data_IF_513275109757
#
_entry.id   IF_513275109757
#
_cell.length_a   1.000
_cell.length_b   1.000
_cell.length_c   1.000
_cell.angle_alpha   90.00
_cell.angle_beta   90.00
_cell.angle_gamma   90.00
#
_symmetry.space_group_name_H-M   'P 1'
#
loop_
_entity.id
_entity.type
_entity.pdbx_description
1 polymer ?
#
# COMPACT_ATOMS: atom_id res chain seq x y z
N UNK A 1 7.92 49.37 56.11
CA UNK A 1 9.80 50.25 55.87
C UNK A 1 9.83 49.86 54.41
N UNK A 2 9.82 50.62 53.40
CA UNK A 2 10.87 51.50 52.98
C UNK A 2 11.70 50.93 51.69
N UNK A 3 12.50 51.82 50.76
CA UNK A 3 11.61 51.72 49.45
C UNK A 3 12.75 52.05 48.56
N UNK A 4 12.36 51.70 47.26
CA UNK A 4 13.39 51.88 46.31
C UNK A 4 12.50 52.04 44.89
N UNK A 5 12.19 53.65 44.57
CA UNK A 5 12.39 54.24 43.60
C UNK A 5 13.00 54.31 42.18
N UNK A 6 12.27 54.40 41.14
CA UNK A 6 12.58 55.16 39.66
C UNK A 6 14.02 54.53 39.04
N UNK A 7 13.57 54.15 37.74
CA UNK A 7 13.82 55.09 36.75
C UNK A 7 13.08 54.55 35.52
N UNK A 8 12.52 55.76 34.67
CA UNK A 8 12.04 55.86 33.34
C UNK A 8 13.35 55.83 32.57
N UNK A 9 12.85 54.73 31.51
CA UNK A 9 14.39 54.99 30.59
C UNK A 9 13.19 55.46 29.18
N UNK A 10 12.50 56.12 28.62
CA UNK A 10 12.02 55.83 27.37
C UNK A 10 13.01 55.89 26.42
N UNK A 11 12.76 55.10 25.45
CA UNK A 11 13.96 54.14 24.51
C UNK A 11 12.83 53.88 23.31
N UNK A 12 11.74 55.35 22.56
CA UNK A 12 11.61 54.73 21.22
C UNK A 12 12.52 54.30 20.37
N UNK A 13 12.59 53.22 19.98
CA UNK A 13 12.73 53.16 18.43
C UNK A 13 12.10 52.64 17.99
N UNK A 14 11.08 53.05 16.74
CA UNK A 14 10.05 52.66 15.51
C UNK A 14 11.42 52.16 14.57
N UNK A 15 10.93 51.12 14.06
CA UNK A 15 11.93 50.59 13.05
C UNK A 15 10.38 49.63 12.76
N UNK A 16 10.40 50.37 11.52
CA UNK A 16 9.67 50.35 10.44
C UNK A 16 9.88 48.99 9.25
N UNK A 17 9.12 47.57 9.24
CA UNK A 17 8.57 47.31 7.65
C UNK A 17 9.46 46.30 7.46
N UNK A 18 9.27 44.99 7.76
CA UNK A 18 9.43 44.07 6.43
C UNK A 18 8.46 43.00 6.84
N UNK A 19 6.84 42.49 6.09
CA UNK A 19 5.66 41.80 5.99
C UNK A 19 6.86 40.84 4.65
N UNK A 20 7.35 39.83 5.15
CA UNK A 20 8.47 38.90 4.84
C UNK A 20 6.95 37.63 4.61
N UNK A 21 5.79 37.86 3.61
CA UNK A 21 4.97 36.82 3.05
C UNK A 21 5.69 35.71 3.17
N UNK A 22 6.45 34.99 4.25
CA UNK A 22 6.94 33.79 4.03
C UNK A 22 5.78 32.87 3.23
N UNK A 23 5.98 32.28 2.26
CA UNK A 23 5.19 31.28 1.33
C UNK A 23 5.73 29.97 2.18
N UNK A 24 4.83 29.81 3.39
CA UNK A 24 4.83 28.59 4.06
C UNK A 24 4.47 27.25 2.82
N UNK A 25 5.60 26.87 1.94
CA UNK A 25 5.25 25.91 1.07
C UNK A 25 4.59 24.72 2.26
N UNK A 26 3.80 24.10 2.42
CA UNK A 26 3.12 23.16 3.40
C UNK A 26 3.71 22.16 2.26
N UNK A 27 4.71 21.41 2.21
CA UNK A 27 5.28 19.99 2.07
C UNK A 27 4.23 19.17 2.81
N UNK A 28 3.10 18.62 2.32
CA UNK A 28 2.04 18.17 3.32
C UNK A 28 3.52 16.82 2.46
N UNK A 29 3.97 16.31 3.77
CA UNK A 29 4.16 14.87 3.91
C UNK A 29 3.03 14.32 4.08
N UNK A 30 3.20 13.69 2.41
CA UNK A 30 2.39 12.48 2.29
C UNK A 30 2.06 10.92 2.97
N UNK A 31 1.10 10.90 3.69
CA UNK A 31 0.63 9.76 4.70
C UNK A 31 1.84 9.02 4.45
N UNK A 32 3.06 8.56 5.59
CA UNK A 32 3.48 7.53 5.02
C UNK A 32 2.90 6.28 5.06
N UNK A 33 2.61 5.73 3.87
CA UNK A 33 2.09 4.95 3.73
C UNK A 33 2.09 3.50 4.43
N UNK A 34 1.52 3.07 5.52
CA UNK A 34 1.85 1.93 6.09
C UNK A 34 2.13 0.40 5.46
N UNK A 35 2.99 0.16 5.39
CA UNK A 35 3.30 -0.99 4.85
C UNK A 35 1.78 -2.13 5.07
N UNK A 36 1.23 -2.09 3.96
CA UNK A 36 0.12 -3.13 3.86
C UNK A 36 0.46 -4.55 4.61
N UNK A 37 -0.28 -4.34 5.84
CA UNK A 37 0.12 -5.76 7.03
C UNK A 37 -0.68 -7.01 6.46
N UNK A 38 -0.02 -8.01 6.12
CA UNK A 38 -0.35 -9.42 5.69
C UNK A 38 0.32 -10.85 6.75
N UNK A 39 -0.40 -11.43 7.28
CA UNK A 39 -0.13 -12.07 8.33
C UNK A 39 1.12 -13.33 7.62
N UNK A 40 1.80 -13.84 8.20
CA UNK A 40 2.72 -15.27 8.18
C UNK A 40 1.63 -16.31 7.38
N UNK A 41 2.19 -16.92 6.61
CA UNK A 41 1.42 -18.07 5.44
C UNK A 41 0.23 -17.82 4.92
N UNK A 42 0.07 -16.34 4.73
CA UNK A 42 -1.02 -15.73 3.52
C UNK A 42 -0.83 -15.18 2.50
N UNK A 43 -1.64 -15.01 1.86
CA UNK A 43 -1.84 -13.83 0.59
C UNK A 43 -2.73 -13.09 0.73
N UNK A 44 -3.06 -12.18 0.65
CA UNK A 44 -3.49 -10.80 1.10
C UNK A 44 -3.50 -10.28 -0.09
N UNK A 45 -4.45 -9.50 -1.05
CA UNK A 45 -4.92 -8.99 -2.14
C UNK A 45 -6.13 -8.22 -2.15
N UNK A 46 -5.20 -6.75 -2.52
CA UNK A 46 -6.59 -5.91 -2.81
C UNK A 46 -7.05 -5.48 -4.48
N UNK A 47 -8.35 -4.65 -4.42
CA UNK A 47 -9.15 -4.44 -5.58
C UNK A 47 -8.08 -3.29 -6.31
N UNK A 48 -7.69 -2.46 -5.36
CA UNK A 48 -6.49 -1.65 -6.34
C UNK A 48 -5.09 -1.93 -6.19
N UNK A 49 -4.61 -0.92 -7.22
CA UNK A 49 -2.87 -0.73 -7.01
C UNK A 49 -2.39 -0.13 -5.88
N UNK A 50 -1.18 -0.44 -5.40
CA UNK A 50 -0.35 0.10 -4.15
C UNK A 50 -1.32 -0.78 -2.55
N UNK A 51 -1.89 -1.50 -3.10
CA UNK A 51 -2.43 -1.85 -1.69
C UNK A 51 -4.06 -1.21 -1.33
N UNK A 52 -4.61 -0.60 -2.33
CA UNK A 52 -5.91 0.49 -1.63
C UNK A 52 -6.96 -0.34 -2.16
N UNK A 53 -8.23 0.03 -1.66
CA UNK A 53 -9.57 -0.20 -1.83
C UNK A 53 -9.91 -1.75 -1.08
N UNK A 54 -10.84 -2.55 -1.74
CA UNK A 54 -11.36 -3.83 -1.55
C UNK A 54 -10.38 -4.82 -0.65
N UNK A 55 -9.92 -5.21 0.39
CA UNK A 55 -9.18 -6.49 0.79
C UNK A 55 -9.86 -7.64 0.86
N UNK A 56 -8.64 -8.88 0.53
CA UNK A 56 -9.45 -10.25 1.10
C UNK A 56 -7.78 -10.87 1.44
N UNK A 57 -8.15 -12.03 1.71
CA UNK A 57 -7.14 -12.76 2.54
C UNK A 57 -7.42 -14.34 2.32
N UNK A 58 -6.49 -15.15 2.18
CA UNK A 58 -6.30 -16.06 1.47
C UNK A 58 -5.09 -17.39 2.05
N UNK A 59 -5.40 -18.70 2.75
CA UNK A 59 -4.12 -19.76 3.20
C UNK A 59 -4.64 -20.24 1.79
N UNK A 60 -2.85 -20.65 1.18
CA UNK A 60 -3.09 -21.78 0.04
C UNK A 60 -3.34 -23.00 1.10
N UNK A 61 -3.83 -23.98 0.21
CA UNK A 61 -3.92 -25.80 0.23
C UNK A 61 -2.76 -26.36 0.13
N UNK A 62 -2.64 -27.33 0.54
CA UNK A 62 -1.32 -28.18 0.43
C UNK A 62 -1.91 -28.96 -1.33
N UNK A 63 -2.56 -28.78 -1.59
CA UNK A 63 -3.38 -29.72 -2.78
C UNK A 63 -2.89 -28.63 -3.87
N UNK A 64 -2.90 -29.32 -5.02
CA UNK A 64 -2.69 -28.40 -6.51
C UNK A 64 -3.94 -27.49 -6.69
N UNK A 65 -4.20 -26.50 -6.92
CA UNK A 65 -5.55 -25.60 -6.62
C UNK A 65 -5.16 -24.61 -7.89
N UNK A 66 -5.85 -24.46 -8.62
CA UNK A 66 -6.51 -23.33 -8.70
C UNK A 66 -8.13 -22.88 -8.47
N UNK A 67 -8.11 -21.69 -8.27
CA UNK A 67 -9.44 -20.68 -7.34
C UNK A 67 -10.24 -20.37 -8.82
N UNK A 68 -10.43 -20.81 -9.67
CA UNK A 68 -11.01 -20.73 -11.25
C UNK A 68 -11.58 -19.05 -10.73
N UNK A 69 -12.33 -18.49 -9.76
CA UNK A 69 -13.03 -17.32 -9.95
C UNK A 69 -12.26 -16.87 -8.34
N UNK A 70 -11.98 -15.51 -8.28
CA UNK A 70 -11.49 -14.65 -6.96
C UNK A 70 -13.13 -13.97 -6.80
N UNK A 71 -12.86 -13.85 -5.57
CA UNK A 71 -13.89 -13.31 -4.53
C UNK A 71 -14.04 -11.49 -4.70
N UNK A 72 -12.85 -11.37 -5.66
CA UNK A 72 -12.75 -10.05 -5.78
C UNK A 72 -11.70 -9.70 -7.49
N UNK A 73 -11.72 -8.63 -8.24
CA UNK A 73 -10.65 -8.29 -8.80
C UNK A 73 -9.79 -8.27 -8.50
N UNK A 74 -8.52 -8.87 -8.23
CA UNK A 74 -7.37 -8.35 -7.88
C UNK A 74 -6.37 -7.31 -8.55
N UNK A 75 -5.99 -6.25 -7.81
CA UNK A 75 -4.86 -5.57 -8.80
C UNK A 75 -3.29 -5.31 -7.87
N UNK A 76 -3.37 -5.45 -6.67
CA UNK A 76 -2.14 -5.17 -5.80
C UNK A 76 -2.40 -6.68 -4.89
N UNK A 77 -1.06 -7.18 -4.35
CA UNK A 77 -0.86 -8.31 -3.90
C UNK A 77 0.19 -8.54 -2.71
N UNK A 78 0.32 -8.79 -1.26
CA UNK A 78 1.59 -9.16 -0.49
C UNK A 78 1.27 -11.03 -0.12
N UNK A 79 2.14 -11.52 -0.46
CA UNK A 79 2.03 -12.97 -0.11
C UNK A 79 3.51 -13.36 0.79
N UNK A 80 3.07 -13.88 1.92
CA UNK A 80 3.46 -14.36 2.43
C UNK A 80 3.76 -15.61 2.98
N UNK A 81 3.41 -16.31 1.86
CA UNK A 81 3.14 -17.86 1.70
C UNK A 81 3.79 -18.62 0.76
N UNK A 82 3.43 -19.63 0.04
CA UNK A 82 4.35 -20.14 -0.78
C UNK A 82 3.96 -19.32 -2.72
N UNK A 83 4.77 -19.62 -3.49
CA UNK A 83 4.65 -18.97 -4.95
C UNK A 83 3.05 -19.21 -5.29
N UNK A 84 2.46 -17.77 -5.68
CA UNK A 84 1.12 -18.00 -6.52
C UNK A 84 0.89 -17.01 -7.86
N UNK A 85 0.59 -17.40 -8.78
CA UNK A 85 -0.05 -17.12 -9.85
C UNK A 85 -1.53 -16.38 -9.94
N UNK A 86 -1.20 -15.56 -10.21
CA UNK A 86 -2.45 -14.39 -10.57
C UNK A 86 -2.68 -14.19 -12.00
N UNK A 87 -3.59 -14.29 -12.58
CA UNK A 87 -4.35 -14.81 -14.06
C UNK A 87 -5.21 -13.62 -14.13
N UNK A 88 -5.72 -13.32 -15.42
CA UNK A 88 -6.32 -12.37 -15.86
C UNK A 88 -7.78 -12.77 -15.95
N UNK A 89 -8.18 -13.64 -16.14
CA UNK A 89 -8.78 -14.88 -16.73
C UNK A 89 -9.38 -15.81 -15.61
N UNK A 90 -10.71 -16.06 -15.55
CA UNK A 90 -11.19 -16.97 -14.42
C UNK A 90 -10.36 -18.45 -15.32
N UNK A 91 -10.73 -19.41 -14.43
CA UNK A 91 -9.66 -20.87 -14.58
C UNK A 91 -8.40 -21.05 -14.85
N UNK A 92 -7.97 -19.67 -14.61
CA UNK A 92 -6.28 -20.06 -14.28
C UNK A 92 -5.96 -20.07 -15.88
N UNK A 93 -6.67 -18.96 -17.06
CA UNK A 93 -6.17 -18.59 -18.14
C UNK A 93 -6.30 -17.18 -18.62
N UNK A 94 -5.64 -16.99 -19.35
CA UNK A 94 -4.77 -15.68 -20.26
C UNK A 94 -3.78 -14.83 -19.28
N UNK A 95 -3.00 -14.14 -19.35
CA UNK A 95 -1.98 -13.19 -18.87
C UNK A 95 -2.20 -13.25 -17.20
N UNK A 96 -0.62 -14.24 -17.29
CA UNK A 96 -0.31 -14.93 -15.62
C UNK A 96 0.84 -13.19 -15.31
N UNK A 97 0.78 -13.45 -14.15
CA UNK A 97 1.92 -13.10 -13.21
C UNK A 97 2.17 -13.50 -11.60
N UNK A 98 3.42 -14.10 -11.92
CA UNK A 98 3.86 -15.34 -10.52
C UNK A 98 4.32 -14.07 -9.68
N UNK A 99 3.69 -14.10 -7.92
CA UNK A 99 3.81 -13.55 -7.18
C UNK A 99 4.65 -14.46 -5.94
N UNK A 100 5.93 -14.50 -5.40
CA UNK A 100 6.75 -15.88 -4.81
C UNK A 100 6.63 -15.03 -3.47
N UNK A 101 6.46 -16.06 -2.46
CA UNK A 101 7.05 -15.83 -0.83
C UNK A 101 7.41 -14.89 -0.49
N UNK A 102 6.95 -14.05 0.37
CA UNK A 102 7.97 -13.26 0.55
C UNK A 102 7.40 -11.36 0.04
N UNK A 103 6.87 -11.65 -1.06
CA UNK A 103 6.57 -10.73 -2.10
C UNK A 103 5.63 -10.14 -1.74
N UNK A 104 6.06 -8.91 -2.19
CA UNK A 104 4.82 -7.96 -2.91
C UNK A 104 4.59 -7.59 -4.05
N UNK A 105 3.47 -6.56 -4.41
CA UNK A 105 3.08 -6.49 -5.72
C UNK A 105 2.58 -4.99 -5.91
N UNK A 106 2.70 -4.30 -5.77
CA UNK A 106 1.85 -3.15 -5.79
C UNK A 106 1.11 -2.48 -7.05
N UNK A 107 1.64 -3.51 -7.74
CA UNK A 107 0.35 -3.39 -9.52
C UNK A 107 0.93 -4.45 -10.32
N UNK A 108 -0.36 -5.22 -10.61
CA UNK A 108 -0.20 -6.95 -11.17
C UNK A 108 0.19 -6.65 -12.83
N UNK A 109 -0.34 -5.41 -12.94
CA UNK A 109 -0.59 -4.90 -14.54
C UNK A 109 -1.62 -4.65 -15.16
N UNK A 110 -2.76 -6.28 -14.67
CA UNK A 110 -3.73 -6.34 -15.05
C UNK A 110 -4.85 -6.81 -14.08
N UNK A 111 -6.18 -6.89 -14.50
CA UNK A 111 -6.97 -7.38 -13.45
C UNK A 111 -7.13 -8.66 -12.99
N UNK A 112 -6.57 -9.44 -12.20
CA UNK A 112 -6.82 -10.73 -11.99
C UNK A 112 -7.87 -10.89 -11.66
N UNK A 113 -8.48 -12.07 -12.39
CA UNK A 113 -9.58 -13.01 -12.14
C UNK A 113 -9.97 -13.90 -11.18
N UNK A 114 -8.60 -15.02 -11.40
CA UNK A 114 -8.34 -16.35 -10.59
C UNK A 114 -7.14 -15.97 -10.32
N UNK A 115 -6.88 -17.10 -9.72
CA UNK A 115 -4.94 -17.84 -8.83
C UNK A 115 -4.98 -19.12 -8.99
N UNK A 116 -3.70 -19.29 -8.63
CA UNK A 116 -3.50 -20.70 -8.57
C UNK A 116 -2.33 -20.92 -8.16
N UNK A 117 -1.56 -21.94 -7.58
CA UNK A 117 -0.40 -22.80 -6.86
C UNK A 117 -0.45 -24.25 -7.10
N UNK A 118 -0.28 -24.66 -8.34
CA UNK A 118 0.16 -26.03 -9.24
C UNK A 118 0.51 -25.51 -9.91
N UNK A 119 1.86 -26.17 -10.51
CA UNK A 119 2.74 -26.71 -11.95
C UNK A 119 1.85 -26.56 -12.53
N UNK A 120 0.56 -27.64 -12.42
CA UNK A 120 -0.01 -28.31 -13.95
C UNK A 120 -0.75 -27.58 -14.09
N UNK A 121 -1.38 -26.41 -13.54
CA UNK A 121 -2.46 -25.26 -13.53
C UNK A 121 -1.60 -24.10 -14.38
N UNK A 122 -0.13 -23.96 -14.62
CA UNK A 122 0.13 -23.19 -15.39
C UNK A 122 -0.12 -23.79 -17.23
N UNK A 123 -0.80 -25.11 -17.16
CA UNK A 123 -0.53 -25.39 -18.82
C UNK A 123 -1.95 -24.97 -18.99
N UNK A 124 -1.90 -23.98 -20.50
CA UNK A 124 -2.99 -23.37 -20.96
C UNK A 124 -4.07 -24.68 -21.52
N UNK A 125 -5.17 -24.57 -20.46
CA UNK A 125 -6.65 -25.85 -21.41
C UNK A 125 -6.53 -27.08 -21.04
N UNK A 126 -6.12 -27.41 -19.71
CA UNK A 126 -6.58 -28.42 -18.46
C UNK A 126 -8.05 -28.15 -18.34
#
# INVERSE_FOLDING_TARGET
MMPTRIRRLLGALVLTAAATSGFALSLGAAPADAAPYCSAGQVCVWSGTNYQGQSASFSRSPSNHCAATLALTVRSVVNNSGYVDFWSGTGCTGTRRTVYGGGATPNLGFDARSASWCDACRQPGA
#
